data_IF_336478823628
#
_entry.id   IF_336478823628
#
_cell.length_a   1.000
_cell.length_b   1.000
_cell.length_c   1.000
_cell.angle_alpha   90.00
_cell.angle_beta   90.00
_cell.angle_gamma   90.00
#
_symmetry.space_group_name_H-M   'P 1'
#
loop_
_entity.id
_entity.type
_entity.pdbx_description
1 polymer ?
#
# COMPACT_ATOMS: atom_id res chain seq x y z
N UNK A 1 -32.87 38.65 -51.87
CA UNK A 1 -31.88 37.34 -51.58
C UNK A 1 -31.25 37.37 -49.90
N UNK A 2 -32.35 37.15 -49.10
CA UNK A 2 -31.49 36.83 -47.70
C UNK A 2 -30.69 35.69 -47.38
N UNK A 3 -29.44 35.96 -46.96
CA UNK A 3 -28.64 35.01 -46.87
C UNK A 3 -28.93 34.57 -45.36
N UNK A 4 -29.42 32.91 -45.57
CA UNK A 4 -28.95 31.89 -44.11
C UNK A 4 -27.80 31.87 -43.64
N UNK A 5 -27.55 32.41 -42.23
CA UNK A 5 -26.72 31.97 -41.63
C UNK A 5 -26.75 30.95 -40.89
N UNK A 6 -26.32 29.44 -40.98
CA UNK A 6 -26.12 28.78 -40.04
C UNK A 6 -25.06 28.74 -38.98
N UNK A 7 -25.26 28.62 -37.89
CA UNK A 7 -24.14 28.28 -36.81
C UNK A 7 -24.20 27.44 -36.41
N UNK A 8 -23.23 26.94 -36.74
CA UNK A 8 -23.11 25.43 -35.94
C UNK A 8 -22.46 25.30 -34.37
N UNK A 9 -23.16 25.16 -34.09
CA UNK A 9 -22.61 24.65 -32.11
C UNK A 9 -21.98 23.32 -32.03
N UNK A 10 -20.79 23.57 -32.03
CA UNK A 10 -20.17 22.32 -31.70
C UNK A 10 -19.85 22.21 -30.41
N UNK A 11 -20.76 21.28 -30.03
CA UNK A 11 -20.51 20.59 -28.83
C UNK A 11 -19.63 19.99 -28.16
N UNK A 12 -18.96 20.28 -28.06
CA UNK A 12 -17.49 19.31 -27.44
C UNK A 12 -17.88 18.55 -26.65
N UNK A 13 -17.81 17.26 -26.92
CA UNK A 13 -17.55 16.01 -25.95
C UNK A 13 -15.99 16.09 -25.16
N UNK A 14 -16.05 16.95 -24.08
CA UNK A 14 -14.63 17.15 -23.29
C UNK A 14 -14.74 15.82 -22.96
N UNK A 15 -14.07 14.85 -23.21
CA UNK A 15 -13.51 13.92 -22.28
C UNK A 15 -12.41 14.42 -21.33
N UNK A 16 -13.38 14.01 -20.19
CA UNK A 16 -12.04 14.61 -18.94
C UNK A 16 -10.70 13.28 -19.05
N UNK A 17 -9.88 13.72 -19.71
CA UNK A 17 -8.58 12.90 -19.53
C UNK A 17 -7.89 13.61 -17.76
N UNK A 18 -8.67 12.75 -16.75
CA UNK A 18 -7.64 12.56 -15.90
C UNK A 18 -5.98 12.77 -15.87
N UNK A 19 -5.44 13.90 -16.18
CA UNK A 19 -4.08 13.67 -16.20
C UNK A 19 -3.55 13.43 -13.96
N UNK A 20 -2.21 12.62 -14.16
CA UNK A 20 -1.83 12.24 -12.57
C UNK A 20 -2.29 13.99 -11.85
N UNK A 21 -2.73 13.68 -10.82
CA UNK A 21 -3.42 15.00 -10.38
C UNK A 21 -3.55 14.89 -8.55
N UNK A 22 -2.97 16.15 -8.05
CA UNK A 22 -3.24 16.30 -6.41
C UNK A 22 -3.80 17.10 -6.08
N UNK A 23 -5.10 16.91 -5.60
CA UNK A 23 -6.69 18.06 -5.11
C UNK A 23 -6.30 18.30 -3.62
N UNK A 24 -6.08 19.64 -3.18
CA UNK A 24 -6.28 19.51 -2.34
C UNK A 24 -7.45 20.50 -1.55
N UNK A 25 -8.49 19.83 -1.15
CA UNK A 25 -10.12 20.02 -0.93
C UNK A 25 -10.45 20.22 0.50
N UNK A 26 -11.29 20.23 0.62
CA UNK A 26 -12.30 20.45 1.84
C UNK A 26 -13.70 19.89 1.80
N UNK A 27 -14.25 19.12 2.89
CA UNK A 27 -15.85 19.32 3.40
C UNK A 27 -15.81 19.61 4.82
N UNK A 28 -17.41 20.24 4.64
CA UNK A 28 -18.00 20.27 5.78
C UNK A 28 -18.41 19.32 6.71
N UNK A 29 -17.98 18.79 7.74
CA UNK A 29 -18.57 18.61 9.16
C UNK A 29 -18.43 19.19 10.44
N UNK A 30 -19.86 18.56 10.92
CA UNK A 30 -20.02 19.17 12.54
C UNK A 30 -20.05 21.06 12.28
N UNK A 31 -20.01 21.70 11.25
CA UNK A 31 -19.74 23.25 10.71
C UNK A 31 -19.05 23.21 11.09
N UNK A 32 -17.57 22.70 10.95
CA UNK A 32 -16.29 22.87 10.84
C UNK A 32 -15.74 22.54 8.88
N UNK A 33 -14.88 23.00 8.66
CA UNK A 33 -14.19 23.00 7.45
C UNK A 33 -13.06 21.60 7.36
N UNK A 34 -12.75 20.90 7.02
CA UNK A 34 -12.08 19.88 6.92
C UNK A 34 -11.32 19.47 6.05
N UNK A 35 -10.20 19.47 6.17
CA UNK A 35 -9.18 19.65 4.74
C UNK A 35 -8.74 18.04 4.22
N UNK A 36 -8.73 18.23 3.17
CA UNK A 36 -7.91 16.60 3.03
C UNK A 36 -7.08 17.08 1.34
N UNK A 37 -5.92 16.10 1.23
CA UNK A 37 -4.88 15.94 -0.11
C UNK A 37 -5.43 14.25 -0.78
N UNK A 38 -6.09 15.15 -2.24
CA UNK A 38 -6.54 13.33 -3.13
C UNK A 38 -5.56 13.31 -4.02
N UNK A 39 -4.80 12.70 -3.85
CA UNK A 39 -3.91 12.05 -5.10
C UNK A 39 -4.98 10.97 -6.17
N UNK A 40 -4.72 11.37 -6.91
CA UNK A 40 -5.50 10.95 -8.35
C UNK A 40 -4.11 10.44 -9.55
N UNK A 41 -4.07 9.44 -9.75
CA UNK A 41 -3.16 8.65 -10.61
C UNK A 41 -3.36 8.70 -11.96
N UNK A 42 -2.33 8.55 -12.96
CA UNK A 42 -2.57 9.48 -14.02
C UNK A 42 -3.50 8.15 -15.02
N UNK A 43 -3.57 6.69 -14.81
CA UNK A 43 -4.11 5.95 -15.16
C UNK A 43 -5.72 5.76 -14.82
N UNK A 44 -6.36 6.59 -13.67
CA UNK A 44 -8.15 6.86 -13.56
C UNK A 44 -8.40 7.61 -14.70
N UNK A 45 -9.90 6.52 -14.66
CA UNK A 45 -10.66 7.25 -16.03
C UNK A 45 -11.76 7.82 -15.57
N UNK A 46 -12.17 7.32 -14.08
CA UNK A 46 -13.71 7.56 -14.04
C UNK A 46 -14.64 6.50 -14.48
N UNK A 47 -14.35 5.68 -15.29
CA UNK A 47 -15.20 4.51 -16.12
C UNK A 47 -15.11 3.19 -15.50
N UNK A 48 -14.37 3.16 -14.48
CA UNK A 48 -14.72 1.48 -13.71
C UNK A 48 -13.97 1.61 -12.05
N UNK A 49 -15.10 1.38 -11.01
CA UNK A 49 -14.74 1.62 -9.97
C UNK A 49 -13.04 1.30 -9.58
N UNK A 50 -12.58 1.90 -8.87
CA UNK A 50 -11.02 1.92 -8.46
C UNK A 50 -10.84 1.76 -6.59
N UNK A 51 -9.65 1.48 -5.70
CA UNK A 51 -9.82 1.20 -4.55
C UNK A 51 -9.81 2.48 -4.09
N UNK A 52 -9.86 3.06 -2.74
CA UNK A 52 -9.46 4.15 -2.15
C UNK A 52 -8.56 3.50 -0.50
N UNK A 53 -7.44 4.35 -0.75
CA UNK A 53 -6.72 4.53 0.57
C UNK A 53 -6.95 5.53 1.48
N UNK A 54 -7.27 5.68 2.61
CA UNK A 54 -7.06 6.59 3.26
C UNK A 54 -6.11 6.70 4.07
N UNK A 55 -4.81 7.83 4.18
CA UNK A 55 -3.65 7.95 4.68
C UNK A 55 -3.41 9.16 5.44
N UNK A 56 -3.29 8.42 7.05
CA UNK A 56 -3.37 9.45 8.07
C UNK A 56 -1.96 10.08 8.81
N UNK A 57 -1.92 11.38 8.95
CA UNK A 57 -0.61 11.60 9.71
C UNK A 57 -0.63 11.45 11.01
N UNK A 58 0.86 11.63 11.29
CA UNK A 58 1.08 11.12 13.02
C UNK A 58 0.91 12.57 13.93
N UNK A 59 0.61 12.55 15.07
CA UNK A 59 0.59 13.86 16.11
C UNK A 59 1.58 14.65 15.76
N UNK A 60 1.21 15.96 15.77
CA UNK A 60 2.12 17.20 15.56
C UNK A 60 2.04 17.32 13.75
N UNK A 61 1.94 16.46 13.02
CA UNK A 61 2.45 16.21 11.63
C UNK A 61 0.89 16.97 10.37
N UNK A 62 0.92 16.84 9.11
CA UNK A 62 -0.27 17.38 8.38
C UNK A 62 -0.05 16.48 7.46
N UNK A 63 -0.99 16.46 6.78
CA UNK A 63 -2.01 15.47 5.60
C UNK A 63 -0.55 15.35 4.51
N UNK A 64 -0.22 17.23 4.09
CA UNK A 64 1.66 17.33 3.27
C UNK A 64 2.86 16.71 3.38
N UNK A 65 2.70 16.41 4.69
CA UNK A 65 4.06 15.46 5.66
C UNK A 65 3.51 13.89 5.13
N UNK A 66 2.40 13.77 5.64
CA UNK A 66 2.34 12.10 5.57
C UNK A 66 2.53 11.84 4.03
N UNK A 67 1.73 12.34 3.14
CA UNK A 67 1.66 12.40 1.97
C UNK A 67 3.43 12.19 1.55
N UNK A 68 3.92 12.92 1.75
CA UNK A 68 6.01 12.54 1.31
C UNK A 68 6.33 11.30 2.34
N UNK A 69 5.59 11.50 3.38
CA UNK A 69 6.44 10.69 4.30
C UNK A 69 5.97 9.15 4.44
N UNK A 70 4.84 8.60 4.32
CA UNK A 70 4.15 7.42 3.68
C UNK A 70 3.82 7.71 2.08
N UNK A 71 4.80 7.49 1.38
CA UNK A 71 4.13 7.82 -0.34
C UNK A 71 3.52 7.06 -0.35
N UNK A 72 2.68 6.94 -1.31
CA UNK A 72 2.01 5.82 -2.24
C UNK A 72 1.65 6.54 -3.48
N UNK A 73 2.48 7.42 -4.16
CA UNK A 73 1.76 8.28 -5.47
C UNK A 73 2.13 7.60 -6.44
N UNK A 74 3.68 6.67 -6.61
CA UNK A 74 4.02 6.06 -7.89
C UNK A 74 3.54 4.34 -7.58
N UNK A 75 2.89 4.08 -6.26
CA UNK A 75 2.46 2.77 -6.35
C UNK A 75 0.68 2.61 -6.88
N UNK A 76 -0.05 4.14 -6.61
CA UNK A 76 -1.17 4.24 -7.13
C UNK A 76 -1.21 4.53 -8.81
N UNK A 77 0.02 5.30 -9.34
CA UNK A 77 -0.40 4.98 -10.76
C UNK A 77 0.36 3.91 -11.11
N UNK A 78 1.14 3.00 -10.75
CA UNK A 78 1.09 1.83 -11.01
C UNK A 78 -0.11 0.54 -10.88
N UNK A 79 -0.33 0.59 -9.77
CA UNK A 79 -1.76 -0.46 -9.47
C UNK A 79 -2.85 0.45 -9.87
N UNK A 80 -3.38 1.32 -10.00
CA UNK A 80 -4.71 1.99 -10.21
C UNK A 80 -5.56 2.56 -8.88
N UNK A 81 -5.36 2.88 -7.89
CA UNK A 81 -5.94 3.36 -6.62
C UNK A 81 -6.02 4.84 -6.28
N UNK A 82 -7.31 5.33 -5.56
CA UNK A 82 -7.04 6.60 -5.39
C UNK A 82 -6.64 6.61 -4.14
N UNK A 83 -5.41 7.68 -3.31
CA UNK A 83 -5.37 7.96 -1.99
C UNK A 83 -5.83 9.51 -1.70
N UNK A 84 -6.58 9.33 -0.65
CA UNK A 84 -6.72 10.42 0.14
C UNK A 84 -5.79 10.62 1.40
N UNK A 85 -5.18 11.51 1.86
CA UNK A 85 -4.69 12.17 3.33
C UNK A 85 -5.17 13.30 3.86
N UNK A 86 -6.07 12.92 5.05
CA UNK A 86 -6.95 13.81 5.86
C UNK A 86 -5.78 14.77 6.56
N UNK A 87 -6.43 15.75 6.92
CA UNK A 87 -5.93 16.60 7.43
C UNK A 87 -7.02 16.43 8.63
N UNK A 88 -5.81 16.37 10.09
CA UNK A 88 -6.44 16.23 11.51
C UNK A 88 -6.56 17.67 11.87
N UNK A 89 -7.30 17.93 13.08
CA UNK A 89 -7.42 19.37 13.48
C UNK A 89 -6.41 19.72 14.63
N UNK A 90 -6.62 20.79 15.11
CA UNK A 90 -6.37 20.93 16.35
C UNK A 90 -6.75 21.31 17.37
N UNK A 91 -6.01 20.26 18.36
CA UNK A 91 -6.42 20.30 19.97
C UNK A 91 -5.14 20.72 20.27
N UNK A 92 -5.46 22.19 21.52
CA UNK A 92 -4.49 22.83 22.50
C UNK A 92 -3.03 22.93 21.07
N UNK A 93 -3.35 23.28 20.30
CA UNK A 93 -2.39 23.87 19.45
C UNK A 93 -1.24 23.03 18.06
N UNK A 94 -2.06 21.62 18.76
CA UNK A 94 -1.52 20.49 18.20
C UNK A 94 -2.14 19.76 17.01
N UNK A 95 -1.72 19.54 16.01
CA UNK A 95 -2.34 18.05 14.91
C UNK A 95 -2.65 17.33 15.16
N UNK A 96 -3.77 16.70 15.21
CA UNK A 96 -4.50 14.94 16.12
C UNK A 96 -5.54 14.05 15.54
N UNK A 97 -5.62 12.93 15.46
CA UNK A 97 -6.95 12.06 15.46
C UNK A 97 -7.26 11.79 16.67
N UNK A 98 -8.21 11.94 17.27
CA UNK A 98 -9.22 11.80 18.34
C UNK A 98 -9.48 10.15 18.25
N UNK A 99 -8.35 9.82 19.09
CA UNK A 99 -8.00 8.28 19.14
C UNK A 99 -8.53 7.97 21.00
N UNK A 100 -8.48 8.93 21.46
CA UNK A 100 -8.54 8.55 23.44
C UNK A 100 -6.97 8.08 23.54
N UNK A 101 -6.79 7.92 24.81
CA UNK A 101 -5.53 7.90 25.24
C UNK A 101 -4.89 9.48 25.49
N UNK A 102 -4.16 9.36 25.16
CA UNK A 102 -3.34 10.77 25.70
C UNK A 102 -3.96 12.02 24.90
N UNK A 103 -4.27 12.13 23.92
CA UNK A 103 -5.61 12.98 23.60
C UNK A 103 -6.86 13.15 24.21
N UNK A 104 -7.42 12.58 25.37
CA UNK A 104 -8.38 12.41 25.88
C UNK A 104 -9.08 13.74 25.73
N UNK A 105 -10.92 13.82 25.61
CA UNK A 105 -11.12 15.16 26.32
C UNK A 105 -11.12 15.86 24.85
N UNK A 106 -10.48 15.62 23.61
CA UNK A 106 -10.88 16.65 22.34
C UNK A 106 -12.24 15.88 21.98
N UNK A 107 -12.98 17.46 21.59
CA UNK A 107 -14.38 17.26 21.03
C UNK A 107 -14.42 16.87 19.66
N UNK A 108 -13.69 16.52 18.93
CA UNK A 108 -13.31 15.90 17.20
C UNK A 108 -13.91 14.92 17.23
N UNK A 109 -14.79 14.69 16.42
CA UNK A 109 -15.60 13.84 15.69
C UNK A 109 -14.58 13.29 14.56
N UNK A 110 -13.67 12.62 14.41
CA UNK A 110 -12.69 12.02 13.51
C UNK A 110 -13.69 11.15 12.57
N UNK A 111 -14.25 10.07 13.27
CA UNK A 111 -14.66 9.09 13.02
C UNK A 111 -16.08 9.52 11.56
N UNK A 112 -16.71 10.23 12.45
CA UNK A 112 -17.90 10.83 11.55
C UNK A 112 -17.51 11.85 10.13
N UNK A 113 -16.44 12.28 10.48
CA UNK A 113 -15.57 13.07 9.65
C UNK A 113 -15.01 12.39 8.49
N UNK A 114 -14.66 11.27 8.94
CA UNK A 114 -14.08 9.95 7.74
C UNK A 114 -14.91 9.41 7.00
N UNK A 115 -16.01 9.24 7.69
CA UNK A 115 -17.24 8.65 6.65
C UNK A 115 -17.79 9.92 5.47
N UNK A 116 -18.21 10.99 6.37
CA UNK A 116 -19.02 12.03 5.50
C UNK A 116 -17.83 12.16 4.10
N UNK A 117 -16.45 12.21 4.28
CA UNK A 117 -15.35 12.65 3.45
C UNK A 117 -15.21 10.87 2.11
N UNK A 118 -15.38 9.67 3.13
CA UNK A 118 -15.63 9.00 2.35
C UNK A 118 -17.01 9.15 1.23
N UNK A 119 -18.00 8.90 2.04
CA UNK A 119 -19.59 9.78 1.04
C UNK A 119 -19.17 11.00 -0.20
N UNK A 120 -18.67 11.97 -0.14
CA UNK A 120 -17.71 13.57 -1.03
C UNK A 120 -17.24 12.57 -1.72
N UNK A 121 -16.13 11.51 -1.55
CA UNK A 121 -15.17 11.28 -2.41
C UNK A 121 -15.89 10.14 -3.78
N UNK A 122 -16.27 9.35 -2.66
CA UNK A 122 -18.10 8.17 -4.02
C UNK A 122 -18.90 8.93 -4.64
N UNK A 123 -19.31 9.89 -4.53
CA UNK A 123 -20.38 10.89 -4.99
C UNK A 123 -19.32 11.66 -6.41
N UNK A 124 -18.11 11.68 -6.46
CA UNK A 124 -17.09 12.25 -7.22
C UNK A 124 -16.08 11.84 -8.22
N UNK A 125 -15.84 10.17 -7.52
CA UNK A 125 -15.17 9.30 -8.11
C UNK A 125 -15.77 8.56 -8.32
N UNK A 126 -14.99 7.14 -9.17
CA UNK A 126 -15.78 6.03 -9.04
C UNK A 126 -14.53 4.94 -7.71
N UNK A 127 -15.50 4.71 -7.22
CA UNK A 127 -14.74 3.74 -6.08
C UNK A 127 -15.88 2.75 -5.60
N UNK A 128 -15.01 1.46 -5.55
CA UNK A 128 -15.30 0.28 -5.32
C UNK A 128 -15.39 0.70 -3.88
N UNK A 129 -16.91 0.22 -3.16
CA UNK A 129 -17.02 0.72 -1.99
C UNK A 129 -16.62 -0.50 -1.24
N UNK A 130 -15.63 -1.92 -1.72
CA UNK A 130 -15.55 -2.89 -1.04
C UNK A 130 -14.20 -2.86 -1.19
N UNK A 131 -13.14 -2.04 -1.61
CA UNK A 131 -12.39 -1.86 -1.28
C UNK A 131 -11.58 -0.41 -0.99
N UNK A 132 -12.14 0.04 -0.01
CA UNK A 132 -11.62 1.48 1.07
C UNK A 132 -11.02 0.58 1.99
N UNK A 133 -9.60 1.13 2.32
CA UNK A 133 -8.60 0.67 2.92
C UNK A 133 -8.03 1.66 3.93
N UNK A 134 -7.05 1.40 4.85
CA UNK A 134 -7.31 3.03 5.95
C UNK A 134 -5.74 2.20 6.71
N UNK A 135 -4.70 3.42 6.52
CA UNK A 135 -3.50 3.47 6.84
C UNK A 135 -3.20 4.58 7.41
N UNK A 136 -2.13 4.22 8.71
CA UNK A 136 -1.22 6.21 8.98
C UNK A 136 -0.48 5.68 10.08
N UNK A 137 0.25 6.87 9.99
CA UNK A 137 1.98 6.58 10.76
C UNK A 137 1.58 7.36 12.49
N UNK A 138 2.02 6.93 13.29
CA UNK A 138 1.28 7.24 14.55
C UNK A 138 0.00 7.22 15.31
N UNK A 139 -0.03 8.26 15.87
CA UNK A 139 -1.74 8.41 15.68
C UNK A 139 -2.86 8.13 14.38
N UNK A 140 -2.09 8.27 13.54
CA UNK A 140 -2.83 8.00 12.61
C UNK A 140 -2.73 6.28 12.47
N UNK A 141 -2.17 6.00 12.55
CA UNK A 141 -2.26 4.01 13.17
C UNK A 141 -3.43 3.74 13.84
N UNK A 142 -3.10 4.34 14.70
CA UNK A 142 -4.46 4.51 16.00
C UNK A 142 -5.67 4.84 15.45
N UNK A 143 -6.16 5.82 14.70
CA UNK A 143 -7.21 5.75 13.83
C UNK A 143 -7.33 4.95 13.05
N UNK A 144 -6.41 4.38 12.15
CA UNK A 144 -6.69 3.08 11.74
C UNK A 144 -7.47 1.87 11.88
N UNK A 145 -7.28 1.68 13.39
CA UNK A 145 -7.39 1.06 14.51
C UNK A 145 -8.97 1.38 14.69
N UNK A 146 -9.20 2.73 15.19
CA UNK A 146 -10.15 3.21 15.67
C UNK A 146 -11.17 3.12 14.42
N UNK A 147 -11.00 3.23 13.04
CA UNK A 147 -11.96 3.09 12.36
C UNK A 147 -12.55 1.86 11.75
N UNK A 148 -11.90 0.61 12.10
CA UNK A 148 -12.57 -0.77 11.70
C UNK A 148 -12.89 -1.16 13.18
N UNK A 149 -12.60 -0.42 14.38
CA UNK A 149 -13.69 -0.48 15.36
C UNK A 149 -14.93 -0.09 15.12
N UNK A 150 -15.49 0.70 14.37
CA UNK A 150 -16.29 1.96 14.51
C UNK A 150 -16.71 2.27 13.13
N UNK A 151 -16.42 1.75 12.35
CA UNK A 151 -17.05 2.31 10.59
C UNK A 151 -16.55 0.48 9.91
N UNK A 152 -16.55 -0.28 10.30
CA UNK A 152 -15.50 -1.34 9.94
C UNK A 152 -16.96 -1.69 8.27
N UNK A 153 -18.16 -1.44 8.67
CA UNK A 153 -18.91 -1.34 7.48
C UNK A 153 -18.52 -0.70 6.24
N UNK A 154 -17.36 0.10 6.08
CA UNK A 154 -16.65 1.02 4.97
C UNK A 154 -15.70 0.70 5.30
N UNK A 155 -14.81 -0.01 5.81
CA UNK A 155 -13.35 -0.64 5.81
C UNK A 155 -12.68 -1.87 5.83
N UNK A 156 -12.36 -2.35 4.58
CA UNK A 156 -12.05 -3.67 4.06
C UNK A 156 -10.59 -4.26 5.07
N UNK A 157 -9.74 -3.47 4.99
CA UNK A 157 -8.54 -3.82 5.93
C UNK A 157 -7.86 -2.53 6.28
N UNK A 158 -7.01 -2.41 6.99
CA UNK A 158 -6.07 -1.49 7.81
C UNK A 158 -4.60 -1.78 7.98
N UNK A 159 -3.46 -0.94 7.96
CA UNK A 159 -2.62 -0.75 8.24
C UNK A 159 -1.79 0.18 9.03
N UNK A 160 -1.20 -0.21 9.85
CA UNK A 160 -0.83 0.42 11.35
C UNK A 160 0.61 0.80 11.35
N UNK A 161 1.33 1.83 10.68
CA UNK A 161 2.91 1.73 11.50
C UNK A 161 3.18 2.43 12.10
N UNK A 162 4.02 2.28 12.97
CA UNK A 162 4.57 2.73 14.58
C UNK A 162 3.70 3.71 15.33
N UNK A 163 1.86 2.51 14.69
CA UNK A 163 0.59 3.24 16.03
C UNK A 163 0.20 1.82 16.38
N UNK A 164 -0.41 1.85 17.31
CA UNK A 164 -1.08 0.91 18.41
C UNK A 164 -2.76 1.09 18.57
N UNK A 165 -3.56 0.26 19.67
CA UNK A 165 -4.88 0.25 20.08
C UNK A 165 -4.65 1.46 21.33
N UNK A 166 -5.41 2.59 21.63
CA UNK A 166 -5.44 2.59 22.98
C UNK A 166 -6.48 2.01 23.94
N UNK A 167 -6.41 1.79 24.87
CA UNK A 167 -7.22 1.00 25.91
C UNK A 167 -8.74 1.09 25.62
N UNK A 168 -9.29 2.28 25.48
CA UNK A 168 -10.81 2.78 24.91
C UNK A 168 -10.98 2.21 23.90
N UNK A 169 -10.26 2.18 22.45
CA UNK A 169 -10.39 1.34 21.51
C UNK A 169 -10.44 0.37 21.47
N UNK A 170 -9.52 -0.62 22.18
CA UNK A 170 -9.53 -2.11 22.57
C UNK A 170 -11.02 -2.56 23.18
N UNK A 171 -11.24 -1.63 24.39
CA UNK A 171 -12.62 -1.88 25.01
C UNK A 171 -13.97 -2.02 24.15
N UNK A 172 -13.69 -1.13 23.42
CA UNK A 172 -15.17 -0.89 22.78
C UNK A 172 -15.20 -1.16 21.44
N UNK A 173 -14.12 -1.88 20.75
CA UNK A 173 -13.94 -2.53 19.61
C UNK A 173 -14.90 -3.29 19.31
N UNK A 174 -15.87 -2.92 17.96
CA UNK A 174 -16.92 -3.82 17.57
C UNK A 174 -17.01 -4.00 15.60
N UNK A 175 -15.91 -4.50 15.55
CA UNK A 175 -15.73 -4.62 13.90
C UNK A 175 -17.15 -6.07 13.31
N UNK A 176 -17.39 -5.37 12.06
CA UNK A 176 -18.54 -6.22 11.49
C UNK A 176 -18.30 -7.21 10.50
N UNK A 177 -17.12 -7.60 10.29
CA UNK A 177 -16.35 -8.74 9.63
C UNK A 177 -15.13 -8.70 10.09
N UNK A 178 -14.63 -9.93 9.37
CA UNK A 178 -13.64 -10.57 9.42
C UNK A 178 -12.39 -9.30 9.02
N UNK A 179 -11.31 -8.87 9.22
CA UNK A 179 -10.40 -7.81 8.77
C UNK A 179 -9.24 -7.85 8.97
N UNK A 180 -8.59 -8.07 7.71
CA UNK A 180 -7.41 -7.98 7.46
C UNK A 180 -6.21 -7.09 8.14
N UNK A 181 -5.47 -7.26 8.53
CA UNK A 181 -4.70 -6.24 9.65
C UNK A 181 -3.32 -6.07 9.12
N UNK A 182 -2.56 -5.43 8.99
CA UNK A 182 -0.74 -5.53 8.60
C UNK A 182 -0.46 -4.29 9.69
N UNK A 183 0.76 -4.57 11.02
CA UNK A 183 1.19 -4.06 11.78
C UNK A 183 2.71 -3.70 11.18
N UNK A 184 3.24 -2.46 11.18
CA UNK A 184 4.72 -2.52 11.20
C UNK A 184 5.54 -1.71 12.48
N UNK A 185 6.25 -2.34 13.11
CA UNK A 185 6.25 -1.77 14.43
C UNK A 185 8.13 -1.59 15.01
N UNK A 186 8.66 -0.82 15.38
CA UNK A 186 10.19 -1.42 16.26
C UNK A 186 9.75 -1.41 17.15
N UNK A 187 10.52 -2.29 17.68
CA UNK A 187 10.63 -3.18 19.41
C UNK A 187 11.44 -2.21 20.19
N UNK A 188 12.24 -1.09 19.52
CA UNK A 188 12.74 -0.02 19.77
C UNK A 188 12.24 1.27 19.91
N UNK A 189 10.97 1.31 19.67
CA UNK A 189 10.30 2.45 19.83
C UNK A 189 9.96 3.23 20.75
N UNK A 190 10.84 4.52 21.37
CA UNK A 190 10.53 5.33 22.18
C UNK A 190 9.58 6.52 22.75
N UNK A 191 8.51 6.49 21.64
CA UNK A 191 7.20 7.69 21.36
C UNK A 191 6.17 6.57 21.57
N UNK A 192 6.09 5.15 20.58
CA UNK A 192 5.00 4.32 21.31
C UNK A 192 5.59 3.16 21.31
N UNK A 193 5.75 3.19 23.10
CA UNK A 193 6.28 1.62 23.25
C UNK A 193 5.51 0.15 23.02
N UNK A 194 6.66 -0.74 22.36
CA UNK A 194 5.96 -1.60 21.37
C UNK A 194 5.79 -2.85 22.73
N UNK A 195 6.13 -2.84 23.82
CA UNK A 195 5.25 -3.55 24.89
C UNK A 195 4.16 -2.49 25.67
N UNK A 196 3.81 -1.61 24.93
CA UNK A 196 2.45 -0.82 25.43
C UNK A 196 3.48 0.20 27.40
N UNK A 197 1.93 1.09 27.27
CA UNK A 197 2.28 2.11 28.14
C UNK A 197 0.78 2.49 28.50
N UNK A 198 0.32 2.88 29.81
CA UNK A 198 -0.79 3.14 30.21
C UNK A 198 -1.99 3.88 29.34
N UNK A 199 -1.31 4.61 28.56
CA UNK A 199 -2.20 5.11 26.98
C UNK A 199 -2.61 4.66 26.16
N UNK A 200 -1.55 3.36 25.46
CA UNK A 200 -1.18 2.25 24.52
C UNK A 200 -1.53 0.60 24.82
N UNK A 201 -1.69 0.50 24.10
CA UNK A 201 -1.54 -1.27 24.46
C UNK A 201 -0.77 -1.68 23.70
N UNK A 202 -0.09 -2.75 23.90
CA UNK A 202 1.30 -3.64 23.65
C UNK A 202 0.96 -4.00 22.37
N UNK A 203 2.26 -4.26 21.66
CA UNK A 203 1.37 -4.79 19.65
C UNK A 203 1.44 -5.88 19.70
N UNK A 204 1.60 -6.53 20.63
CA UNK A 204 1.69 -8.29 21.01
C UNK A 204 0.03 -8.32 21.08
N UNK A 205 -0.63 -7.54 22.58
CA UNK A 205 -2.24 -7.89 22.76
C UNK A 205 -2.60 -7.42 21.54
N UNK A 206 -2.50 -6.27 20.82
CA UNK A 206 -3.46 -6.34 19.44
C UNK A 206 -3.53 -7.03 18.77
N UNK A 207 -1.99 -7.25 18.34
CA UNK A 207 -2.24 -8.67 17.42
C UNK A 207 -2.94 -9.63 17.86
N UNK A 208 -2.80 -10.51 19.15
CA UNK A 208 -3.70 -11.48 19.50
C UNK A 208 -5.20 -10.91 19.76
N UNK A 209 -5.53 -9.95 19.77
CA UNK A 209 -6.76 -9.17 19.38
C UNK A 209 -7.70 -10.10 18.48
N UNK A 210 -6.35 -9.26 17.26
CA UNK A 210 -7.00 -9.33 15.92
C UNK A 210 -6.72 -10.69 15.26
N UNK A 211 -6.07 -11.50 15.77
CA UNK A 211 -6.02 -13.23 15.71
C UNK A 211 -7.09 -13.77 15.89
N UNK A 212 -7.73 -13.50 17.33
CA UNK A 212 -8.95 -14.07 18.25
C UNK A 212 -10.10 -13.68 17.22
N UNK A 213 -10.42 -12.12 17.35
CA UNK A 213 -11.49 -11.34 16.11
C UNK A 213 -11.81 -12.55 14.93
N UNK A 214 -10.60 -12.50 13.77
CA UNK A 214 -10.44 -13.17 12.73
C UNK A 214 -10.49 -14.59 12.47
N UNK A 215 -10.14 -15.39 13.89
CA UNK A 215 -10.48 -16.62 13.86
C UNK A 215 -8.73 -17.12 13.16
N UNK A 216 -7.31 -16.30 13.21
CA UNK A 216 -6.68 -17.10 12.45
C UNK A 216 -6.20 -18.28 13.06
N UNK A 217 -5.12 -18.47 12.44
CA UNK A 217 -4.15 -19.99 12.84
C UNK A 217 -3.56 -18.99 14.41
N UNK A 218 -3.16 -20.14 15.06
CA UNK A 218 -2.88 -19.32 16.26
C UNK A 218 -1.14 -19.85 16.69
N UNK A 219 -0.53 -20.39 15.37
CA UNK A 219 0.77 -20.61 15.28
C UNK A 219 0.76 -19.65 14.39
N UNK A 220 1.95 -18.67 14.35
CA UNK A 220 2.14 -17.72 13.06
C UNK A 220 3.31 -18.52 12.08
N UNK A 221 3.37 -18.47 11.00
CA UNK A 221 4.25 -18.17 10.20
C UNK A 221 5.89 -17.37 10.44
N UNK A 222 6.89 -17.62 10.88
CA UNK A 222 7.86 -16.63 10.68
C UNK A 222 9.07 -17.06 10.21
N UNK A 223 9.11 -15.17 9.17
CA UNK A 223 10.09 -14.88 8.44
C UNK A 223 11.05 -13.52 8.90
N UNK A 224 12.40 -14.07 8.83
CA UNK A 224 13.38 -13.12 8.39
C UNK A 224 13.75 -12.77 7.52
N UNK A 225 13.26 -11.19 6.95
CA UNK A 225 13.78 -10.89 6.05
C UNK A 225 14.78 -10.45 5.54
N UNK A 226 15.59 -10.39 4.40
CA UNK A 226 16.94 -10.01 3.99
C UNK A 226 17.00 -8.81 4.89
N UNK A 227 18.13 -8.44 4.90
CA UNK A 227 18.97 -7.35 6.10
C UNK A 227 19.68 -6.54 4.62
N UNK A 228 18.87 -6.00 3.77
CA UNK A 228 19.40 -5.07 2.51
C UNK A 228 20.24 -3.89 2.72
N UNK A 229 20.02 -3.06 4.06
CA UNK A 229 20.18 -1.87 4.30
C UNK A 229 21.45 -2.31 5.71
N UNK A 230 22.80 -2.96 5.87
CA UNK A 230 23.13 -3.72 7.14
C UNK A 230 23.42 -2.21 8.19
N UNK A 231 23.28 -1.08 7.27
CA UNK A 231 24.44 0.38 8.15
C UNK A 231 23.13 0.85 8.74
N UNK A 232 21.61 0.67 8.89
CA UNK A 232 20.65 1.23 9.58
C UNK A 232 20.69 0.71 10.66
N UNK A 233 20.94 -0.36 11.45
CA UNK A 233 21.58 -1.08 12.42
C UNK A 233 20.23 -2.06 12.73
N UNK A 234 19.36 -2.18 12.01
CA UNK A 234 17.99 -3.05 12.51
C UNK A 234 17.41 -4.01 11.30
N UNK A 235 16.74 -5.20 11.44
CA UNK A 235 16.18 -6.29 10.81
C UNK A 235 14.83 -5.99 10.91
N UNK A 236 14.43 -6.91 10.04
CA UNK A 236 12.83 -7.47 10.04
C UNK A 236 12.35 -8.93 10.03
N UNK A 237 11.58 -9.13 11.28
CA UNK A 237 11.08 -10.44 11.48
C UNK A 237 9.54 -10.44 10.84
N UNK A 238 9.34 -10.55 9.90
CA UNK A 238 7.68 -11.13 9.54
C UNK A 238 6.88 -12.15 9.85
N UNK A 239 5.71 -11.61 11.01
CA UNK A 239 5.06 -12.61 11.52
C UNK A 239 3.78 -12.41 11.53
N UNK A 240 3.01 -13.59 10.52
CA UNK A 240 2.01 -13.75 9.72
C UNK A 240 1.19 -15.13 10.52
N UNK A 241 0.04 -14.68 11.19
CA UNK A 241 -1.22 -15.27 11.11
C UNK A 241 -2.39 -15.43 10.06
N UNK A 242 -2.53 -16.74 8.97
CA UNK A 242 -3.14 -17.45 7.86
C UNK A 242 -4.37 -17.28 8.50
N UNK A 243 -4.89 -17.85 7.69
CA UNK A 243 -6.41 -18.87 7.35
C UNK A 243 -7.48 -18.25 8.08
N UNK A 244 -7.34 -17.40 8.51
CA UNK A 244 -8.91 -16.13 9.29
C UNK A 244 -10.28 -16.66 8.71
N UNK A 245 -10.92 -16.04 9.20
CA UNK A 245 -12.61 -16.26 8.35
C UNK A 245 -12.72 -15.55 7.09
N UNK A 246 -13.11 -15.88 6.46
CA UNK A 246 -13.15 -15.25 4.70
C UNK A 246 -11.52 -15.25 4.59
N UNK A 247 -10.52 -16.10 4.79
CA UNK A 247 -8.96 -16.35 4.12
C UNK A 247 -8.66 -14.84 4.85
N UNK A 248 -8.78 -13.87 5.34
CA UNK A 248 -8.05 -12.74 6.35
C UNK A 248 -6.95 -13.32 6.53
N UNK A 249 -5.71 -12.59 6.68
CA UNK A 249 -4.55 -12.58 7.55
C UNK A 249 -4.29 -11.21 8.53
N UNK A 250 -3.38 -11.84 9.78
CA UNK A 250 -3.28 -10.92 10.76
C UNK A 250 -1.09 -10.81 10.35
N UNK A 251 -0.88 -9.73 10.13
CA UNK A 251 0.67 -9.98 9.58
C UNK A 251 1.54 -8.63 10.68
N UNK A 252 2.19 -9.20 11.15
CA UNK A 252 3.26 -8.09 12.04
C UNK A 252 4.73 -8.27 11.31
N UNK A 253 4.92 -6.91 10.63
CA UNK A 253 6.42 -6.91 10.58
C UNK A 253 7.18 -5.96 12.06
N UNK A 254 7.89 -6.69 12.61
CA UNK A 254 8.52 -6.35 13.50
C UNK A 254 10.01 -6.08 13.04
N UNK A 255 9.65 -4.49 13.55
CA UNK A 255 11.16 -4.10 13.26
C UNK A 255 12.18 -4.49 14.20
N UNK A 256 13.18 -5.28 14.32
CA UNK A 256 14.18 -5.51 15.56
C UNK A 256 15.17 -4.47 15.44
N UNK A 257 15.33 -3.70 16.72
CA UNK A 257 16.10 -2.32 16.61
C UNK A 257 15.73 -1.03 16.14
N UNK A 258 14.47 -1.51 15.64
CA UNK A 258 13.87 -0.41 14.91
C UNK A 258 12.86 0.99 15.97
N UNK A 259 13.38 2.06 15.24
CA UNK A 259 12.50 3.36 16.23
C UNK A 259 11.14 3.97 15.81
N UNK A 260 10.65 4.76 16.33
CA UNK A 260 9.33 5.25 15.94
C UNK A 260 9.43 5.96 14.10
N UNK A 261 9.28 4.75 13.34
CA UNK A 261 9.28 5.53 12.04
C UNK A 261 8.73 4.83 11.15
N UNK A 262 8.88 5.25 10.09
CA UNK A 262 7.90 4.68 8.52
C UNK A 262 9.19 3.80 7.39
N UNK A 263 9.07 2.54 7.66
CA UNK A 263 10.26 1.73 6.82
C UNK A 263 10.59 1.88 5.85
N UNK A 264 11.68 2.31 5.35
CA UNK A 264 11.71 2.65 3.15
C UNK A 264 11.50 4.32 3.04
N UNK A 265 11.04 4.89 4.03
CA UNK A 265 10.48 6.57 3.50
C UNK A 265 12.30 7.30 3.52
N UNK A 266 11.90 7.76 2.43
CA UNK A 266 12.73 8.36 1.31
C UNK A 266 13.06 10.23 1.86
N UNK A 267 12.22 10.68 2.58
CA UNK A 267 12.09 11.77 3.28
C UNK A 267 13.15 12.13 3.83
N UNK A 268 13.39 13.22 4.10
CA UNK A 268 14.57 14.30 5.10
C UNK A 268 14.73 13.80 5.81
N UNK A 269 13.39 13.52 6.66
CA UNK A 269 13.54 13.55 8.29
C UNK A 269 13.06 12.28 8.62
N UNK A 270 13.61 11.26 7.95
CA UNK A 270 14.04 9.88 8.42
C UNK A 270 14.19 9.94 9.86
N UNK A 271 13.03 9.57 11.06
CA UNK A 271 13.08 9.31 12.14
C UNK A 271 14.29 8.29 12.86
N UNK A 272 15.16 8.80 13.89
CA UNK A 272 16.12 7.92 13.98
C UNK A 272 15.54 6.82 14.31
N UNK A 273 16.49 5.91 13.79
CA UNK A 273 16.17 4.11 13.34
C UNK A 273 14.94 3.84 12.77
N UNK A 274 15.33 4.03 11.55
CA UNK A 274 14.68 3.85 10.30
C UNK A 274 14.61 2.52 9.65
N UNK A 275 14.26 1.55 9.79
CA UNK A 275 15.01 0.49 8.92
C UNK A 275 14.12 0.62 7.45
N UNK A 276 15.44 0.71 6.45
CA UNK A 276 15.72 0.16 5.20
C UNK A 276 15.53 -0.67 4.01
N UNK A 277 15.07 -2.35 4.93
CA UNK A 277 14.73 -3.12 4.32
C UNK A 277 13.98 -3.30 3.16
N UNK A 278 12.62 -2.65 3.68
CA UNK A 278 11.80 -2.78 3.10
C UNK A 278 10.87 -1.06 2.91
N UNK A 279 10.10 -1.36 1.33
CA UNK A 279 9.42 -0.06 1.58
C UNK A 279 7.70 -0.77 1.92
N UNK A 280 7.52 0.28 3.11
CA UNK A 280 6.21 -0.20 3.89
C UNK A 280 5.26 0.24 3.06
N UNK A 281 5.26 1.62 2.37
CA UNK A 281 3.60 1.70 0.90
C UNK A 281 3.94 0.58 0.35
N UNK A 282 4.73 -0.18 -0.18
CA UNK A 282 4.82 -1.24 -1.34
C UNK A 282 3.97 -1.93 -0.80
N UNK A 283 4.51 -3.04 0.73
CA UNK A 283 4.15 -4.15 1.44
C UNK A 283 2.89 -3.63 1.99
N UNK A 284 2.34 -2.79 2.10
CA UNK A 284 0.71 -2.48 2.71
C UNK A 284 -0.40 -2.15 1.85
N UNK A 285 0.59 -1.73 0.23
CA UNK A 285 -0.32 -2.23 -1.28
C UNK A 285 -0.59 -3.84 -1.21
N UNK A 286 0.42 -4.13 -1.49
CA UNK A 286 0.63 -5.57 -1.56
C UNK A 286 -0.27 -6.27 -0.71
N UNK A 287 -0.38 -5.54 0.62
CA UNK A 287 -1.26 -6.69 1.59
C UNK A 287 -2.82 -6.47 1.25
N UNK A 288 -3.13 -4.99 0.98
CA UNK A 288 -4.43 -4.19 0.96
C UNK A 288 -4.86 -4.92 -0.34
N UNK A 289 -4.05 -5.24 -1.11
CA UNK A 289 -4.53 -5.58 -2.86
C UNK A 289 -5.36 -7.31 -2.94
N UNK A 290 -4.61 -7.61 -1.76
CA UNK A 290 -5.60 -9.43 -2.11
C UNK A 290 -6.47 -9.52 -1.44
N UNK A 291 -7.54 -8.01 -0.55
CA UNK A 291 -8.57 -8.15 -0.09
C UNK A 291 -9.58 -7.45 -0.47
N UNK A 292 -10.82 -7.75 -0.12
CA UNK A 292 -11.95 -6.83 -0.23
C UNK A 292 -13.11 -7.08 1.29
N UNK A 293 -13.90 -6.19 1.67
CA UNK A 293 -14.68 -5.81 2.52
C UNK A 293 -14.99 -7.24 3.47
N UNK A 294 -15.53 -8.49 2.10
CA UNK A 294 -15.63 -9.90 2.30
C UNK A 294 -14.47 -11.05 2.42
N UNK A 295 -13.62 -10.24 2.76
CA UNK A 295 -12.09 -11.36 2.57
C UNK A 295 -11.07 -11.11 1.72
N UNK A 296 -10.42 -12.21 1.52
CA UNK A 296 -9.09 -12.63 0.73
C UNK A 296 -10.48 -12.79 -1.17
N UNK A 297 -9.98 -11.76 -1.75
CA UNK A 297 -10.50 -11.90 -3.10
C UNK A 297 -9.80 -12.96 -3.77
N UNK A 298 -11.14 -13.65 -4.33
CA UNK A 298 -10.77 -14.95 -4.79
C UNK A 298 -10.65 -14.47 -6.34
N UNK A 299 -9.79 -14.89 -6.97
CA UNK A 299 -9.82 -13.72 -8.68
C UNK A 299 -10.96 -15.09 -8.95
N UNK A 300 -12.10 -14.28 -9.21
CA UNK A 300 -13.37 -14.47 -9.74
C UNK A 300 -13.33 -16.34 -10.08
N UNK A 301 -14.66 -16.57 -9.76
CA UNK A 301 -14.89 -18.07 -9.62
C UNK A 301 -15.25 -18.40 -11.01
N UNK A 302 -14.00 -19.47 -11.16
CA UNK A 302 -14.72 -20.74 -11.92
C UNK A 302 -15.62 -21.21 -11.28
N UNK A 303 -17.15 -21.93 -11.59
CA UNK A 303 -17.22 -23.00 -10.75
C UNK A 303 -16.43 -23.92 -10.76
N UNK A 304 -16.41 -24.68 -9.54
CA UNK A 304 -15.67 -26.04 -9.96
C UNK A 304 -16.03 -26.88 -10.28
N UNK A 305 -15.84 -27.44 -11.73
CA UNK A 305 -15.62 -28.55 -11.72
C UNK A 305 -14.41 -29.33 -11.87
N UNK A 306 -14.63 -30.39 -11.24
CA UNK A 306 -13.00 -30.86 -10.37
C UNK A 306 -12.01 -30.90 -11.93
N UNK A 307 -11.21 -29.53 -11.90
CA UNK A 307 -9.55 -29.66 -12.49
C UNK A 307 -9.28 -28.76 -11.92
N UNK A 308 -7.97 -29.32 -11.63
CA UNK A 308 -6.56 -28.48 -10.41
C UNK A 308 -6.61 -27.85 -11.02
N UNK A 309 -6.62 -26.50 -10.48
CA UNK A 309 -5.72 -25.23 -10.90
C UNK A 309 -4.96 -24.86 -10.38
N UNK A 310 -3.90 -24.08 -11.47
CA UNK A 310 -2.34 -24.09 -11.36
C UNK A 310 -2.14 -22.69 -10.51
N UNK A 311 -1.38 -22.75 -9.75
CA UNK A 311 -0.62 -21.51 -8.87
C UNK A 311 0.45 -21.01 -10.52
N UNK A 312 -0.08 -19.74 -10.81
CA UNK A 312 0.54 -19.05 -11.73
C UNK A 312 1.80 -18.64 -11.83
N UNK A 313 2.73 -18.40 -12.84
CA UNK A 313 4.38 -17.65 -12.75
C UNK A 313 3.94 -15.95 -12.96
N UNK A 314 4.50 -15.49 -12.05
CA UNK A 314 4.44 -13.74 -12.08
C UNK A 314 5.50 -13.37 -12.36
N UNK A 315 5.52 -11.93 -13.29
CA UNK A 315 7.03 -10.96 -13.15
C UNK A 315 6.45 -9.89 -12.68
N UNK A 316 7.23 -9.32 -11.65
CA UNK A 316 7.12 -7.49 -11.39
C UNK A 316 7.52 -6.67 -12.03
N UNK A 317 6.89 -5.41 -11.67
CA UNK A 317 7.60 -4.63 -12.11
C UNK A 317 9.22 -4.23 -11.48
N UNK A 318 10.07 -3.49 -12.34
CA UNK A 318 11.12 -3.71 -11.88
C UNK A 318 11.57 -2.40 -11.24
N UNK A 319 12.31 -2.95 -9.80
CA UNK A 319 12.29 -1.63 -8.94
C UNK A 319 14.19 -1.07 -9.12
N UNK A 320 14.70 -0.10 -8.95
CA UNK A 320 13.55 1.20 -8.89
C UNK A 320 12.93 1.21 -10.72
N UNK A 321 12.45 2.12 -11.61
CA UNK A 321 12.31 2.40 -12.55
C UNK A 321 11.19 3.84 -13.15
N UNK A 322 12.04 4.91 -13.35
CA UNK A 322 13.17 4.55 -14.13
C UNK A 322 14.61 4.55 -13.24
N UNK A 323 15.66 4.03 -13.58
CA UNK A 323 16.63 3.91 -12.72
C UNK A 323 17.84 4.16 -13.56
N UNK A 324 19.07 4.08 -12.53
CA UNK A 324 20.12 4.83 -13.02
C UNK A 324 21.20 3.99 -12.05
N UNK A 325 22.55 3.01 -12.24
CA UNK A 325 22.49 2.32 -13.67
C UNK A 325 21.75 1.18 -12.86
N UNK A 326 21.09 0.81 -12.39
CA UNK A 326 20.65 -0.94 -11.30
C UNK A 326 19.25 -0.68 -11.02
N UNK A 327 18.71 -1.81 -11.27
CA UNK A 327 17.26 -2.23 -11.06
C UNK A 327 16.92 -3.64 -10.68
N UNK A 328 16.29 -3.87 -10.05
CA UNK A 328 16.20 -5.20 -9.63
C UNK A 328 14.47 -6.02 -10.14
N UNK A 329 14.78 -7.16 -11.22
CA UNK A 329 13.83 -7.99 -11.89
C UNK A 329 13.35 -8.93 -10.79
N UNK A 330 11.79 -8.54 -9.97
CA UNK A 330 11.72 -9.73 -8.94
C UNK A 330 10.53 -10.56 -10.26
N UNK A 331 10.39 -12.14 -9.69
CA UNK A 331 9.13 -13.00 -10.46
C UNK A 331 8.91 -14.46 -9.53
N UNK A 332 7.86 -15.29 -9.70
CA UNK A 332 7.76 -16.11 -9.30
C UNK A 332 7.60 -17.12 -10.04
N UNK A 333 8.23 -18.49 -9.89
CA UNK A 333 8.29 -19.98 -10.38
C UNK A 333 7.67 -20.99 -9.62
N UNK A 334 6.61 -21.11 -10.01
CA UNK A 334 5.48 -22.31 -9.65
C UNK A 334 5.48 -23.75 -9.40
N UNK A 335 6.94 -24.31 -10.71
CA UNK A 335 7.03 -25.60 -10.47
C UNK A 335 8.20 -26.01 -9.88
N UNK A 336 8.46 -27.03 -9.20
CA UNK A 336 10.01 -27.63 -9.34
C UNK A 336 10.19 -28.36 -10.39
N UNK A 337 11.54 -27.19 -10.53
CA UNK A 337 12.32 -27.11 -12.15
C UNK A 337 12.14 -26.49 -13.69
N UNK A 338 10.72 -25.37 -13.07
CA UNK A 338 11.08 -24.96 -14.68
C UNK A 338 12.02 -24.09 -15.39
N UNK A 339 12.92 -24.45 -16.51
CA UNK A 339 13.34 -23.67 -17.33
C UNK A 339 13.54 -22.24 -17.58
N UNK A 340 13.79 -21.77 -17.03
CA UNK A 340 13.53 -19.87 -17.15
C UNK A 340 14.53 -19.38 -18.05
N UNK A 341 14.07 -18.28 -18.93
CA UNK A 341 14.80 -17.41 -19.48
C UNK A 341 13.90 -16.10 -19.31
N UNK A 342 14.99 -15.17 -19.30
CA UNK A 342 15.19 -13.56 -18.41
C UNK A 342 15.86 -12.88 -19.67
N UNK A 343 15.14 -12.18 -20.38
CA UNK A 343 16.31 -11.51 -21.39
C UNK A 343 16.01 -9.89 -21.74
N UNK A 344 16.39 -9.00 -21.80
CA UNK A 344 16.22 -7.88 -22.22
C UNK A 344 16.50 -7.37 -23.36
N UNK A 345 15.46 -6.37 -24.19
CA UNK A 345 15.45 -6.20 -25.43
C UNK A 345 15.23 -4.71 -25.27
N UNK A 346 15.78 -3.98 -26.26
CA UNK A 346 15.79 -2.68 -27.02
C UNK A 346 14.36 -2.63 -27.78
N UNK A 347 13.96 -1.39 -28.00
CA UNK A 347 12.66 -0.75 -28.23
C UNK A 347 12.16 -1.48 -29.77
N UNK A 348 13.61 -2.01 -31.06
CA UNK A 348 13.37 -2.46 -31.96
C UNK A 348 13.44 -4.34 -31.76
N UNK A 349 13.08 -4.49 -30.67
CA UNK A 349 13.07 -5.97 -30.45
C UNK A 349 13.96 -6.86 -30.15
N UNK A 350 15.53 -5.65 -30.45
CA UNK A 350 16.60 -6.83 -30.36
C UNK A 350 17.00 -6.92 -28.58
N UNK A 351 17.78 -8.50 -28.57
CA UNK A 351 18.41 -8.86 -27.22
C UNK A 351 19.57 -7.81 -26.87
N UNK A 352 19.67 -7.28 -25.98
CA UNK A 352 20.42 -6.96 -25.14
C UNK A 352 21.61 -7.41 -24.29
N UNK A 353 20.52 -8.19 -23.13
CA UNK A 353 21.03 -9.09 -22.26
C UNK A 353 20.53 -10.12 -21.98
N UNK A 354 21.35 -11.21 -21.68
CA UNK A 354 20.41 -12.48 -21.28
C UNK A 354 20.98 -12.36 -20.01
N UNK A 355 19.93 -12.30 -18.68
CA UNK A 355 20.03 -12.50 -17.52
C UNK A 355 19.69 -13.68 -16.86
N UNK A 356 19.21 -14.52 -17.39
CA UNK A 356 18.76 -15.93 -17.07
C UNK A 356 18.69 -16.87 -17.49
N UNK A 357 18.98 -18.06 -17.90
CA UNK A 357 18.78 -19.15 -18.66
C UNK A 357 19.21 -20.23 -17.75
N UNK A 358 18.44 -20.22 -16.95
CA UNK A 358 18.70 -21.98 -16.44
C UNK A 358 17.46 -22.59 -14.98
N UNK A 359 17.31 -23.57 -14.78
CA UNK A 359 16.27 -24.24 -14.04
C UNK A 359 16.63 -23.76 -12.65
N UNK A 360 15.21 -23.02 -12.34
CA UNK A 360 14.72 -22.95 -11.02
C UNK A 360 13.98 -23.48 -10.36
N UNK A 361 14.30 -23.96 -8.99
CA UNK A 361 13.50 -24.11 -7.99
C UNK A 361 11.84 -23.64 -7.96
N UNK A 362 11.13 -23.85 -7.56
CA UNK A 362 10.28 -23.03 -7.14
C UNK A 362 9.78 -22.28 -5.93
N UNK A 363 9.30 -21.12 -6.21
CA UNK A 363 9.84 -19.68 -5.18
C UNK A 363 10.05 -18.58 -5.76
N UNK A 364 10.35 -17.37 -5.00
CA UNK A 364 10.09 -16.32 -5.54
C UNK A 364 12.13 -16.08 -6.29
N UNK A 365 12.24 -15.39 -6.70
CA UNK A 365 13.48 -15.11 -7.45
C UNK A 365 13.69 -13.39 -7.54
N UNK A 366 14.61 -12.74 -7.70
CA UNK A 366 14.97 -11.63 -8.23
C UNK A 366 16.67 -11.50 -8.62
N UNK A 367 16.96 -10.56 -9.78
CA UNK A 367 17.99 -10.28 -10.75
C UNK A 367 18.31 -8.84 -10.75
N UNK A 368 19.93 -8.36 -10.73
CA UNK A 368 19.95 -7.14 -11.11
C UNK A 368 20.44 -6.51 -12.40
N UNK A 369 19.67 -5.94 -13.38
CA UNK A 369 20.44 -5.76 -14.28
C UNK A 369 21.31 -3.74 -14.27
N UNK A 370 22.31 -3.49 -14.47
CA UNK A 370 23.06 -2.89 -14.33
C UNK A 370 23.14 -1.50 -15.37
N UNK A 371 22.45 -1.92 -16.67
CA UNK A 371 22.54 -0.99 -17.98
C UNK A 371 23.34 -1.60 -18.84
N UNK A 372 24.34 -2.86 -18.67
CA UNK A 372 25.17 -3.33 -19.38
C UNK A 372 24.52 -4.57 -20.61
N UNK A 373 25.50 -4.66 -21.47
CA UNK A 373 24.79 -5.68 -22.91
C UNK A 373 25.70 -6.86 -22.44
N UNK A 374 25.38 -7.87 -23.30
CA UNK A 374 26.45 -9.25 -22.93
C UNK A 374 27.59 -9.28 -23.06
N UNK A 375 28.24 -8.03 -23.84
CA UNK A 375 29.51 -7.74 -24.11
C UNK A 375 30.25 -7.16 -22.59
N UNK A 376 29.48 -6.52 -21.37
CA UNK A 376 29.50 -5.60 -20.72
C UNK A 376 29.97 -4.29 -21.16
N UNK A 377 29.46 -3.85 -21.81
CA UNK A 377 29.21 -2.47 -22.24
C UNK A 377 27.96 -1.78 -21.84
N UNK A 378 28.04 -0.59 -21.57
CA UNK A 378 27.30 0.22 -21.34
C UNK A 378 26.04 0.70 -22.45
N UNK A 379 24.73 0.29 -22.01
CA UNK A 379 23.69 0.84 -23.03
C UNK A 379 23.27 2.25 -22.81
N UNK A 380 22.07 2.90 -23.91
CA UNK A 380 21.89 4.26 -23.97
C UNK A 380 20.91 4.31 -22.96
N UNK A 381 20.83 5.66 -22.51
CA UNK A 381 19.74 5.62 -21.71
C UNK A 381 18.33 5.83 -22.49
N UNK A 382 16.99 4.81 -22.32
CA UNK A 382 16.33 5.01 -23.08
C UNK A 382 15.21 4.12 -22.41
N UNK A 383 14.29 3.12 -22.79
CA UNK A 383 13.42 2.39 -22.94
C UNK A 383 13.79 0.87 -23.22
N UNK A 384 13.31 0.35 -22.23
CA UNK A 384 13.94 -1.45 -22.54
C UNK A 384 12.97 -2.18 -21.96
N UNK A 385 12.92 -3.73 -22.62
CA UNK A 385 11.71 -4.28 -22.47
C UNK A 385 12.52 -5.76 -21.72
N UNK A 386 12.07 -6.24 -20.68
CA UNK A 386 12.64 -7.21 -19.96
C UNK A 386 11.55 -8.46 -20.34
N UNK A 387 11.63 -9.73 -20.30
CA UNK A 387 10.61 -10.79 -21.09
C UNK A 387 11.03 -12.09 -19.84
N UNK A 388 10.13 -12.81 -19.32
CA UNK A 388 10.04 -13.87 -18.68
C UNK A 388 9.76 -14.92 -19.36
N UNK A 389 10.13 -16.26 -19.78
CA UNK A 389 9.67 -16.56 -20.58
C UNK A 389 9.96 -18.51 -19.89
N UNK A 390 9.18 -19.30 -19.60
CA UNK A 390 9.17 -20.68 -19.32
C UNK A 390 8.37 -21.34 -20.82
N UNK A 391 8.27 -22.78 -20.30
CA UNK A 391 7.99 -23.79 -21.52
C UNK A 391 6.43 -23.19 -21.88
N UNK A 392 5.69 -22.71 -20.53
CA UNK A 392 3.98 -22.68 -21.00
C UNK A 392 3.68 -21.21 -20.35
N UNK A 393 4.64 -20.75 -20.07
CA UNK A 393 4.52 -18.59 -19.59
C UNK A 393 5.52 -17.94 -20.70
N UNK A 394 4.99 -16.55 -20.84
CA UNK A 394 5.56 -15.42 -21.17
C UNK A 394 5.18 -14.08 -20.74
N UNK A 395 6.09 -13.33 -20.20
CA UNK A 395 5.23 -12.10 -19.97
C UNK A 395 6.24 -10.72 -20.21
N UNK A 396 5.86 -9.86 -20.12
CA UNK A 396 7.10 -8.15 -20.92
C UNK A 396 6.48 -7.69 -20.20
N UNK A 397 7.24 -6.41 -19.58
CA UNK A 397 7.38 -5.54 -18.75
C UNK A 397 8.63 -4.34 -19.02
N UNK A 398 8.02 -3.04 -19.19
CA UNK A 398 8.75 -2.05 -19.52
C UNK A 398 9.50 -1.47 -18.65
N UNK A 399 11.17 -0.84 -19.09
CA UNK A 399 11.63 -0.32 -17.86
C UNK A 399 12.33 0.81 -18.52
N UNK A 400 12.44 2.16 -17.86
CA UNK A 400 13.28 3.44 -18.58
C UNK A 400 15.04 3.64 -17.61
N UNK A 401 15.80 3.33 -18.36
CA UNK A 401 16.98 3.41 -17.93
C UNK A 401 17.36 5.29 -18.30
N UNK A 402 17.88 5.88 -17.13
CA UNK A 402 18.73 6.96 -17.49
C UNK A 402 19.52 6.77 -16.86
N UNK A 403 20.72 7.95 -17.56
CA UNK A 403 22.23 8.17 -17.17
C UNK A 403 22.24 9.38 -16.26
#
# INVERSE_FOLDING_TARGET
>A
MKQLVIILFLIGLSTLCFAQQTIYGSITHDEMLREYILYIPANYTGNSPVPLILNFHGYNQTADYQMEYGDFRSIADSSGFLIVHPQGTLFQGITHWNVGGWIIGSPIDDVGFTEALLDSLSSDFSIDSTRIYSTGFSNGGYMGFLLVCQLSDRIAAIASVAGSMTPETLSNSNPQHPTPIIQMHGDSDTVVPYNGTWWSEPIEDVIQYWVGYNNCNATPTITELPDIDPNDGSTIELIAYDEGDNGVSVEHYKVIDGGHSWPGTTYEYGLPYTNYDINASEEIWNFFSRYDINGLINPVGIEVSNEITSVKFELSQNYPNPFNPETTISFSVTQTSSFVTLNIYNIKGQQVKQLISEQLPAGQHSVIWNGKDDNGKFVSTGIYFYKLKTENFEKTRKMILLK
#
